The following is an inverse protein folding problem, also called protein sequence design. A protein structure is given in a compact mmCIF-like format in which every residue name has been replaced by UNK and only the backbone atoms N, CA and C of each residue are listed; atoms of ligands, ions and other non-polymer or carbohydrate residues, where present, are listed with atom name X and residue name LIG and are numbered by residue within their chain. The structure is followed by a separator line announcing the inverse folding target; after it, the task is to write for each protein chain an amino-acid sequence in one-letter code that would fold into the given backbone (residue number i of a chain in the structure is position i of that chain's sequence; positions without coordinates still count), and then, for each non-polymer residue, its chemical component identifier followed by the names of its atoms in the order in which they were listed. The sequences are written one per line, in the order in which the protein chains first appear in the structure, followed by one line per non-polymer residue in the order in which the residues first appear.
data_IF_759495000481
#
_entry.id   IF_759495000481
#
_cell.length_a   1.000
_cell.length_b   1.000
_cell.length_c   1.000
_cell.angle_alpha   90.00
_cell.angle_beta   90.00
_cell.angle_gamma   90.00
#
_symmetry.space_group_name_H-M   'P 1'
#
loop_
_entity.id
_entity.type
_entity.pdbx_description
1 polymer ?
2 water ?
#
# COMPACT_ATOMS: atom_id res chain seq x y z
N UNK A 1 -25.20 6.55 -21.97
CA UNK A 1 -24.74 6.42 -20.56
C UNK A 1 -23.23 6.26 -20.49
N UNK A 2 -22.58 7.13 -19.72
CA UNK A 2 -21.14 7.08 -19.58
C UNK A 2 -20.73 6.86 -18.14
N UNK A 3 -19.56 6.27 -17.95
CA UNK A 3 -19.05 5.99 -16.62
C UNK A 3 -17.66 6.58 -16.41
N UNK A 4 -17.34 6.89 -15.17
CA UNK A 4 -16.04 7.45 -14.82
C UNK A 4 -15.75 7.13 -13.37
N UNK A 5 -14.47 6.94 -13.05
CA UNK A 5 -14.10 6.63 -11.68
C UNK A 5 -12.81 7.34 -11.32
N UNK A 6 -12.37 7.17 -10.08
CA UNK A 6 -11.16 7.83 -9.63
C UNK A 6 -10.03 6.87 -9.31
N UNK A 7 -8.84 7.21 -9.79
CA UNK A 7 -7.63 6.41 -9.57
C UNK A 7 -6.54 7.28 -8.95
N UNK A 8 -5.72 6.69 -8.09
CA UNK A 8 -4.64 7.42 -7.43
C UNK A 8 -3.46 6.51 -7.09
N UNK A 9 -2.26 6.91 -7.50
CA UNK A 9 -1.06 6.12 -7.24
C UNK A 9 -0.26 6.71 -6.09
N UNK A 10 0.12 5.89 -5.11
CA UNK A 10 0.91 6.41 -4.01
C UNK A 10 2.25 5.68 -3.89
N UNK A 11 3.31 6.45 -3.70
CA UNK A 11 4.64 5.87 -3.57
C UNK A 11 4.95 5.64 -2.10
N UNK A 12 5.09 4.38 -1.72
CA UNK A 12 5.40 4.06 -0.34
C UNK A 12 6.88 3.70 -0.22
N UNK A 13 7.65 4.48 0.55
CA UNK A 13 9.08 4.20 0.72
C UNK A 13 9.23 2.93 1.54
N UNK A 14 9.94 1.94 1.03
CA UNK A 14 10.10 0.70 1.79
C UNK A 14 11.54 0.24 1.96
N UNK A 15 11.70 -0.74 2.84
CA UNK A 15 13.00 -1.31 3.13
C UNK A 15 12.80 -2.82 3.11
N UNK A 16 13.72 -3.54 2.48
CA UNK A 16 13.60 -4.98 2.46
C UNK A 16 14.70 -5.55 3.33
N UNK A 17 14.29 -6.42 4.25
CA UNK A 17 15.19 -7.09 5.19
C UNK A 17 14.80 -8.56 5.22
N UNK A 18 15.51 -9.37 4.45
CA UNK A 18 15.23 -10.79 4.37
C UNK A 18 13.77 -11.00 3.99
N UNK A 19 13.03 -11.73 4.82
CA UNK A 19 11.63 -12.02 4.56
C UNK A 19 10.66 -10.88 4.84
N UNK A 20 11.14 -9.76 5.37
CA UNK A 20 10.23 -8.66 5.69
C UNK A 20 10.45 -7.34 4.94
N UNK A 21 9.36 -6.77 4.45
CA UNK A 21 9.40 -5.48 3.76
C UNK A 21 8.65 -4.57 4.71
N UNK A 22 9.20 -3.39 4.98
CA UNK A 22 8.53 -2.46 5.87
C UNK A 22 8.60 -1.04 5.32
N UNK A 23 7.73 -0.18 5.83
CA UNK A 23 7.71 1.21 5.40
C UNK A 23 8.82 1.94 6.14
N UNK A 24 9.66 2.69 5.43
CA UNK A 24 10.72 3.40 6.12
C UNK A 24 10.37 4.88 6.22
N UNK A 25 10.54 5.43 7.42
CA UNK A 25 10.23 6.83 7.65
C UNK A 25 8.73 7.02 7.78
N UNK A 26 8.27 8.25 7.60
CA UNK A 26 6.85 8.56 7.69
C UNK A 26 6.47 9.66 6.71
N UNK A 27 5.37 9.47 5.99
CA UNK A 27 4.92 10.47 5.03
C UNK A 27 3.53 10.98 5.37
N UNK A 28 3.32 12.27 5.14
CA UNK A 28 2.03 12.89 5.41
C UNK A 28 1.78 13.99 4.39
N UNK A 29 0.73 13.83 3.59
CA UNK A 29 0.38 14.81 2.57
C UNK A 29 -1.12 14.78 2.27
N UNK A 30 -1.58 15.76 1.49
CA UNK A 30 -2.98 15.86 1.13
C UNK A 30 -3.23 15.40 -0.29
N UNK A 31 -4.43 14.90 -0.55
CA UNK A 31 -4.80 14.41 -1.87
C UNK A 31 -6.31 14.56 -2.04
N UNK A 32 -6.81 14.48 -3.29
CA UNK A 32 -8.25 14.60 -3.58
C UNK A 32 -9.19 13.92 -2.59
N UNK A 33 -8.80 12.76 -2.06
CA UNK A 33 -9.66 12.08 -1.11
C UNK A 33 -9.26 12.35 0.33
N UNK A 34 -8.46 13.39 0.53
CA UNK A 34 -8.05 13.75 1.87
C UNK A 34 -6.58 13.55 2.21
N UNK A 35 -6.26 13.83 3.47
CA UNK A 35 -4.90 13.70 3.97
C UNK A 35 -4.50 12.23 4.12
N UNK A 36 -3.30 11.91 3.65
CA UNK A 36 -2.79 10.55 3.73
C UNK A 36 -1.58 10.51 4.65
N UNK A 37 -1.50 9.46 5.46
CA UNK A 37 -0.38 9.30 6.37
C UNK A 37 0.05 7.84 6.33
N UNK A 38 1.36 7.61 6.39
CA UNK A 38 1.90 6.25 6.38
C UNK A 38 3.09 6.16 7.32
N UNK A 39 3.19 5.03 8.01
CA UNK A 39 4.27 4.78 8.95
C UNK A 39 4.19 3.32 9.34
N UNK A 40 5.35 2.69 9.46
CA UNK A 40 5.42 1.28 9.80
C UNK A 40 4.91 0.92 11.19
N UNK A 41 4.62 -0.37 11.35
CA UNK A 41 4.16 -0.94 12.61
C UNK A 41 3.32 -0.15 13.61
N UNK A 42 2.18 0.38 13.18
CA UNK A 42 1.31 1.11 14.09
C UNK A 42 0.24 0.16 14.63
N UNK A 43 -0.25 0.43 15.84
CA UNK A 43 -1.27 -0.39 16.46
C UNK A 43 -2.64 0.01 15.93
N UNK A 44 -3.62 -0.86 16.14
CA UNK A 44 -4.98 -0.58 15.69
C UNK A 44 -5.62 0.52 16.52
N UNK A 45 -4.85 1.08 17.45
CA UNK A 45 -5.33 2.17 18.30
C UNK A 45 -4.64 3.45 17.87
N UNK A 46 -3.34 3.35 17.61
CA UNK A 46 -2.56 4.50 17.18
C UNK A 46 -3.08 5.01 15.83
N UNK A 47 -3.29 4.09 14.90
CA UNK A 47 -3.80 4.46 13.58
C UNK A 47 -5.04 5.32 13.70
N UNK A 48 -5.90 4.96 14.65
CA UNK A 48 -7.15 5.67 14.90
C UNK A 48 -6.98 7.08 15.43
N UNK A 49 -5.84 7.35 16.05
CA UNK A 49 -5.57 8.68 16.59
C UNK A 49 -4.93 9.58 15.55
N UNK A 50 -4.23 8.96 14.60
CA UNK A 50 -3.58 9.72 13.55
C UNK A 50 -4.56 10.69 12.91
N UNK A 51 -4.13 11.94 12.75
CA UNK A 51 -4.99 12.95 12.15
C UNK A 51 -4.86 12.90 10.63
N UNK A 52 -5.68 12.07 10.01
CA UNK A 52 -5.67 11.92 8.56
C UNK A 52 -6.91 11.16 8.12
N UNK A 53 -7.25 11.29 6.84
CA UNK A 53 -8.42 10.62 6.30
C UNK A 53 -8.10 9.21 5.81
N UNK A 54 -6.83 8.95 5.57
CA UNK A 54 -6.39 7.63 5.10
C UNK A 54 -5.03 7.31 5.72
N UNK A 55 -4.99 6.31 6.59
CA UNK A 55 -3.72 5.96 7.22
C UNK A 55 -3.27 4.57 6.79
N UNK A 56 -2.07 4.49 6.22
CA UNK A 56 -1.54 3.21 5.81
C UNK A 56 -0.40 2.84 6.74
N UNK A 57 -0.43 1.61 7.25
CA UNK A 57 0.62 1.13 8.14
C UNK A 57 0.85 -0.36 7.85
N UNK A 58 1.52 -1.06 8.76
CA UNK A 58 1.80 -2.48 8.57
C UNK A 58 1.78 -3.28 9.86
N UNK A 59 1.75 -4.60 9.71
CA UNK A 59 1.77 -5.52 10.84
C UNK A 59 3.24 -5.78 11.13
N UNK A 60 3.77 -5.11 12.15
CA UNK A 60 5.18 -5.23 12.53
C UNK A 60 5.72 -6.63 12.27
N UNK A 61 4.97 -7.63 12.71
CA UNK A 61 5.34 -9.03 12.51
C UNK A 61 4.38 -9.61 11.49
N UNK A 62 4.71 -9.49 10.20
CA UNK A 62 3.87 -9.99 9.10
C UNK A 62 3.80 -11.52 9.05
N UNK A 63 3.88 -12.15 10.21
CA UNK A 63 3.83 -13.61 10.34
C UNK A 63 3.43 -14.35 9.06
N UNK A 64 2.22 -14.09 8.57
CA UNK A 64 1.75 -14.74 7.35
C UNK A 64 2.80 -14.80 6.25
N UNK A 65 3.15 -16.01 5.84
CA UNK A 65 4.16 -16.23 4.81
C UNK A 65 3.75 -17.41 3.93
N UNK A 66 3.47 -17.16 2.64
CA UNK A 66 3.06 -18.20 1.70
C UNK A 66 4.05 -19.36 1.60
N UNK A 67 3.54 -20.57 1.44
CA UNK A 67 4.40 -21.73 1.30
C UNK A 67 4.93 -21.71 -0.13
N UNK A 68 6.21 -22.02 -0.30
CA UNK A 68 6.80 -22.02 -1.62
C UNK A 68 7.72 -20.83 -1.80
N UNK A 69 7.78 -19.96 -0.80
CA UNK A 69 8.64 -18.78 -0.89
C UNK A 69 10.07 -19.15 -0.55
N UNK A 70 11.02 -18.44 -1.15
CA UNK A 70 12.42 -18.71 -0.90
C UNK A 70 13.09 -17.48 -0.32
N UNK A 71 14.42 -17.50 -0.29
CA UNK A 71 15.19 -16.39 0.24
C UNK A 71 15.02 -15.11 -0.59
N UNK A 72 14.64 -15.26 -1.86
CA UNK A 72 14.46 -14.11 -2.74
C UNK A 72 13.12 -13.40 -2.53
N UNK A 73 12.23 -14.01 -1.75
CA UNK A 73 10.93 -13.42 -1.49
C UNK A 73 10.90 -12.58 -0.23
N UNK A 74 9.83 -11.81 -0.06
CA UNK A 74 9.67 -10.97 1.11
C UNK A 74 8.19 -10.66 1.25
N UNK A 75 7.73 -10.51 2.48
CA UNK A 75 6.33 -10.25 2.73
C UNK A 75 6.07 -8.97 3.49
N UNK A 76 4.81 -8.57 3.48
CA UNK A 76 4.36 -7.38 4.16
C UNK A 76 2.85 -7.52 4.29
N UNK A 77 2.31 -6.99 5.39
CA UNK A 77 0.87 -7.01 5.60
C UNK A 77 0.49 -5.56 5.81
N UNK A 78 -0.15 -4.96 4.82
CA UNK A 78 -0.57 -3.57 4.94
C UNK A 78 -1.79 -3.46 5.83
N UNK A 79 -1.84 -2.39 6.61
CA UNK A 79 -2.98 -2.11 7.49
C UNK A 79 -3.56 -0.82 6.97
N UNK A 80 -4.84 -0.82 6.62
CA UNK A 80 -5.45 0.39 6.11
C UNK A 80 -6.71 0.84 6.85
N UNK A 81 -6.70 2.11 7.24
CA UNK A 81 -7.83 2.74 7.91
C UNK A 81 -8.32 3.77 6.91
N UNK A 82 -9.49 3.52 6.34
CA UNK A 82 -10.06 4.41 5.35
C UNK A 82 -11.23 5.23 5.89
N UNK A 83 -11.01 6.54 6.01
CA UNK A 83 -12.02 7.47 6.49
C UNK A 83 -12.21 8.55 5.43
N UNK A 84 -12.00 8.18 4.18
CA UNK A 84 -12.14 9.11 3.07
C UNK A 84 -13.60 9.24 2.66
N UNK A 85 -14.41 8.26 3.05
CA UNK A 85 -15.81 8.29 2.69
C UNK A 85 -16.01 7.74 1.29
N UNK A 86 -15.03 6.97 0.82
CA UNK A 86 -15.10 6.37 -0.51
C UNK A 86 -14.55 4.94 -0.44
N UNK A 87 -15.24 4.00 -1.08
CA UNK A 87 -14.78 2.61 -1.10
C UNK A 87 -13.53 2.55 -1.95
N UNK A 88 -12.48 1.93 -1.42
CA UNK A 88 -11.23 1.83 -2.15
C UNK A 88 -10.81 0.40 -2.42
N UNK A 89 -10.15 0.21 -3.55
CA UNK A 89 -9.65 -1.09 -3.95
C UNK A 89 -8.27 -0.89 -4.55
N UNK A 90 -7.33 -1.76 -4.19
CA UNK A 90 -6.00 -1.66 -4.74
C UNK A 90 -6.00 -2.44 -6.05
N UNK A 91 -5.67 -1.77 -7.14
CA UNK A 91 -5.66 -2.40 -8.44
C UNK A 91 -4.26 -2.78 -8.89
N UNK A 92 -3.24 -2.31 -8.18
CA UNK A 92 -1.88 -2.63 -8.58
C UNK A 92 -0.80 -2.28 -7.56
N UNK A 93 0.25 -3.09 -7.54
CA UNK A 93 1.38 -2.86 -6.65
C UNK A 93 2.64 -3.24 -7.39
N UNK A 94 3.64 -2.37 -7.34
CA UNK A 94 4.90 -2.64 -8.00
C UNK A 94 6.03 -2.12 -7.14
N UNK A 95 7.12 -2.88 -7.07
CA UNK A 95 8.27 -2.47 -6.29
C UNK A 95 9.29 -1.99 -7.30
N UNK A 96 9.69 -0.73 -7.18
CA UNK A 96 10.64 -0.14 -8.11
C UNK A 96 11.86 0.41 -7.39
N UNK A 97 12.97 0.60 -8.12
CA UNK A 97 14.19 1.14 -7.53
C UNK A 97 13.90 2.58 -7.13
N UNK A 98 14.77 3.16 -6.30
CA UNK A 98 14.61 4.54 -5.90
C UNK A 98 15.92 5.25 -6.17
N UNK A 99 15.88 6.57 -6.22
CA UNK A 99 17.08 7.36 -6.41
C UNK A 99 17.16 8.33 -5.24
N UNK A 100 18.19 8.17 -4.43
CA UNK A 100 18.37 9.03 -3.27
C UNK A 100 19.78 9.60 -3.33
N UNK A 101 19.87 10.93 -3.29
CA UNK A 101 21.16 11.60 -3.33
C UNK A 101 21.93 11.21 -4.59
N UNK A 102 21.21 11.10 -5.70
CA UNK A 102 21.84 10.74 -6.95
C UNK A 102 22.33 9.30 -6.96
N UNK A 103 21.79 8.49 -6.05
CA UNK A 103 22.16 7.08 -5.93
C UNK A 103 20.96 6.16 -6.17
N UNK A 104 21.13 5.18 -7.05
CA UNK A 104 20.06 4.25 -7.33
C UNK A 104 20.02 3.21 -6.21
N UNK A 105 18.82 2.90 -5.74
CA UNK A 105 18.64 1.90 -4.69
C UNK A 105 17.55 0.95 -5.13
N UNK A 106 17.68 -0.32 -4.76
CA UNK A 106 16.68 -1.29 -5.16
C UNK A 106 16.82 -1.56 -6.65
N UNK A 107 18.05 -1.58 -7.13
CA UNK A 107 18.33 -1.83 -8.55
C UNK A 107 18.14 -3.33 -8.84
N UNK A 108 16.91 -3.80 -8.71
CA UNK A 108 16.61 -5.21 -8.93
C UNK A 108 15.28 -5.46 -9.63
N UNK A 109 15.17 -6.63 -10.26
CA UNK A 109 13.94 -7.02 -10.93
C UNK A 109 12.94 -7.33 -9.82
N UNK A 110 11.66 -7.41 -10.16
CA UNK A 110 10.67 -7.67 -9.15
C UNK A 110 9.31 -8.03 -9.70
N UNK A 111 8.58 -8.83 -8.93
CA UNK A 111 7.22 -9.20 -9.28
C UNK A 111 6.49 -9.29 -7.95
N UNK A 112 5.22 -8.90 -7.94
CA UNK A 112 4.49 -8.89 -6.69
C UNK A 112 3.07 -9.43 -6.72
N UNK A 113 2.71 -10.10 -5.64
CA UNK A 113 1.37 -10.62 -5.45
C UNK A 113 0.76 -9.77 -4.34
N UNK A 114 -0.55 -9.59 -4.39
CA UNK A 114 -1.26 -8.85 -3.35
C UNK A 114 -2.72 -9.29 -3.38
N UNK A 115 -3.31 -9.47 -2.21
CA UNK A 115 -4.70 -9.91 -2.14
C UNK A 115 -5.66 -8.82 -2.57
N UNK A 116 -6.81 -9.22 -3.10
CA UNK A 116 -7.80 -8.26 -3.54
C UNK A 116 -8.92 -8.22 -2.52
N UNK A 117 -8.94 -7.16 -1.73
CA UNK A 117 -9.97 -6.98 -0.73
C UNK A 117 -10.48 -5.57 -0.88
N UNK A 118 -11.79 -5.39 -0.78
CA UNK A 118 -12.35 -4.05 -0.89
C UNK A 118 -11.93 -3.35 0.39
N UNK A 119 -11.52 -2.10 0.29
CA UNK A 119 -11.11 -1.35 1.47
C UNK A 119 -12.29 -0.45 1.85
N UNK A 120 -13.15 -0.98 2.72
CA UNK A 120 -14.35 -0.29 3.19
C UNK A 120 -14.04 1.05 3.84
N UNK A 121 -14.87 2.05 3.56
CA UNK A 121 -14.68 3.38 4.12
C UNK A 121 -15.30 3.52 5.50
N UNK A 122 -15.05 2.55 6.38
CA UNK A 122 -15.59 2.59 7.74
C UNK A 122 -14.68 3.42 8.63
N UNK A 123 -14.94 3.40 9.94
CA UNK A 123 -14.13 4.18 10.87
C UNK A 123 -13.49 3.36 11.99
N UNK A 124 -13.89 2.10 12.12
CA UNK A 124 -13.34 1.23 13.15
C UNK A 124 -12.73 -0.04 12.57
N UNK A 125 -12.94 -0.26 11.28
CA UNK A 125 -12.43 -1.45 10.63
C UNK A 125 -11.07 -1.18 9.98
N UNK A 126 -10.09 -1.99 10.34
CA UNK A 126 -8.75 -1.89 9.79
C UNK A 126 -8.64 -3.01 8.77
N UNK A 127 -8.48 -2.66 7.50
CA UNK A 127 -8.37 -3.67 6.45
C UNK A 127 -6.92 -4.10 6.28
N UNK A 128 -6.70 -5.41 6.17
CA UNK A 128 -5.35 -5.94 5.99
C UNK A 128 -5.19 -6.42 4.54
N UNK A 129 -4.01 -6.19 3.97
CA UNK A 129 -3.72 -6.59 2.60
C UNK A 129 -2.36 -7.29 2.58
N UNK A 130 -2.34 -8.58 2.25
CA UNK A 130 -1.08 -9.29 2.20
C UNK A 130 -0.34 -9.01 0.90
N UNK A 131 0.96 -8.80 1.02
CA UNK A 131 1.80 -8.53 -0.14
C UNK A 131 3.02 -9.42 -0.10
N UNK A 132 3.27 -10.14 -1.19
CA UNK A 132 4.44 -11.00 -1.25
C UNK A 132 5.16 -10.69 -2.55
N UNK A 133 6.42 -10.30 -2.45
CA UNK A 133 7.19 -9.96 -3.65
C UNK A 133 8.38 -10.87 -3.85
N UNK A 134 8.80 -11.01 -5.09
CA UNK A 134 9.97 -11.83 -5.40
C UNK A 134 11.07 -10.92 -5.94
N UNK A 135 12.30 -11.15 -5.51
CA UNK A 135 13.42 -10.35 -5.97
C UNK A 135 14.53 -11.24 -6.51
N UNK A 136 15.62 -10.63 -6.98
CA UNK A 136 16.74 -11.38 -7.54
C UNK A 136 17.50 -12.25 -6.53
N UNK A 137 17.67 -11.76 -5.30
CA UNK A 137 18.37 -12.54 -4.28
C UNK A 137 17.86 -12.16 -2.90
N UNK A 138 18.59 -12.56 -1.86
CA UNK A 138 18.16 -12.26 -0.50
C UNK A 138 18.76 -11.03 0.14
N UNK A 139 19.47 -10.22 -0.64
CA UNK A 139 20.10 -9.01 -0.10
C UNK A 139 19.10 -7.93 0.30
N UNK A 140 19.42 -7.20 1.36
CA UNK A 140 18.56 -6.12 1.84
C UNK A 140 18.71 -4.93 0.91
N UNK A 141 17.70 -4.06 0.89
CA UNK A 141 17.75 -2.88 0.03
C UNK A 141 16.56 -1.98 0.30
N UNK A 142 16.65 -0.74 -0.15
CA UNK A 142 15.57 0.23 -0.01
C UNK A 142 14.93 0.35 -1.39
N UNK A 143 13.64 0.65 -1.44
CA UNK A 143 12.96 0.79 -2.71
C UNK A 143 11.65 1.52 -2.48
N UNK A 144 10.82 1.57 -3.52
CA UNK A 144 9.54 2.23 -3.43
C UNK A 144 8.44 1.26 -3.83
N UNK A 145 7.37 1.22 -3.04
CA UNK A 145 6.25 0.35 -3.33
C UNK A 145 5.15 1.25 -3.86
N UNK A 146 4.87 1.13 -5.16
CA UNK A 146 3.85 1.93 -5.80
C UNK A 146 2.50 1.23 -5.71
N UNK A 147 1.58 1.83 -4.97
CA UNK A 147 0.26 1.26 -4.81
C UNK A 147 -0.78 2.05 -5.58
N UNK A 148 -1.41 1.39 -6.55
CA UNK A 148 -2.45 2.04 -7.33
C UNK A 148 -3.79 1.83 -6.67
N UNK A 149 -4.46 2.93 -6.31
CA UNK A 149 -5.77 2.87 -5.67
C UNK A 149 -6.87 3.29 -6.64
N UNK A 150 -7.99 2.57 -6.60
CA UNK A 150 -9.13 2.90 -7.43
C UNK A 150 -10.33 3.00 -6.52
N UNK A 151 -11.28 3.86 -6.87
CA UNK A 151 -12.47 4.02 -6.06
C UNK A 151 -13.60 3.17 -6.64
N UNK A 152 -14.47 2.68 -5.77
CA UNK A 152 -15.60 1.87 -6.21
C UNK A 152 -16.83 2.76 -6.40
N UNK A 153 -16.77 3.98 -5.88
CA UNK A 153 -17.87 4.93 -6.03
C UNK A 153 -17.79 5.48 -7.44
N UNK A 154 -18.31 4.70 -8.39
CA UNK A 154 -18.30 5.07 -9.79
C UNK A 154 -19.36 6.10 -10.16
N UNK A 155 -18.98 7.04 -11.02
CA UNK A 155 -19.90 8.08 -11.49
C UNK A 155 -20.56 7.60 -12.77
N UNK A 156 -21.88 7.63 -12.79
CA UNK A 156 -22.63 7.20 -13.96
C UNK A 156 -23.55 8.32 -14.43
N UNK A 157 -23.30 8.83 -15.62
CA UNK A 157 -24.12 9.90 -16.18
C UNK A 157 -24.95 9.39 -17.35
N UNK A 158 -26.27 9.57 -17.25
CA UNK A 158 -27.19 9.14 -18.30
C UNK A 158 -27.93 10.36 -18.85
N UNK A 159 -28.42 10.24 -20.08
CA UNK A 159 -29.16 11.32 -20.73
C UNK A 159 -30.63 10.91 -20.81
N UNK A 160 -31.36 11.05 -19.71
CA UNK A 160 -32.77 10.68 -19.67
C UNK A 160 -33.71 11.70 -20.32
N UNK A 161 -34.95 11.26 -20.53
CA UNK A 161 -35.98 12.10 -21.13
C UNK A 161 -37.30 11.85 -20.41
#
# INVERSE_FOLDING_TARGET
SVVANYDQMMRVPIQRRAKVMSIRGERSYNTPLGKVAMKNGLSDKDMKDVSADLVISTVTAPRTDPAGTGAENSNMTLKILNNTGVDLLINDITVRPTVIAGNIKGNTMSNTYFSSKDIKSSSSKITLIDVCSKFEDGAAFEATMNIGFTSKNVIDIKDEI
#
